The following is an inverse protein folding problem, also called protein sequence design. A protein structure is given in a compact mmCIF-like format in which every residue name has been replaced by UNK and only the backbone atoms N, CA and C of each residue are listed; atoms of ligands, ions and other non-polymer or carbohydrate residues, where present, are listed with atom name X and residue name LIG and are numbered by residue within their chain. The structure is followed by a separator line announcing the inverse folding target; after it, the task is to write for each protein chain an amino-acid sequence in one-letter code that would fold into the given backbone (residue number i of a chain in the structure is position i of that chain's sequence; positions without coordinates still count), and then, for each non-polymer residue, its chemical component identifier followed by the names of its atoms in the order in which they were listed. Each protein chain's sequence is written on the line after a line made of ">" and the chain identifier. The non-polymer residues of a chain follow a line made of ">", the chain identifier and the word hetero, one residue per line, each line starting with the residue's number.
data_IF_018852374636
#
_entry.id   IF_018852374636
#
_cell.length_a   1.000
_cell.length_b   1.000
_cell.length_c   1.000
_cell.angle_alpha   90.00
_cell.angle_beta   90.00
_cell.angle_gamma   90.00
#
_symmetry.space_group_name_H-M   'P 1'
#
loop_
_entity.id
_entity.type
_entity.pdbx_description
1 polymer ?
#
# COMPACT_ATOMS: atom_id res chain seq x y z
N UNK A 1 -41.94 -26.85 10.54
CA UNK A 1 -40.70 -26.78 11.07
C UNK A 1 -40.13 -25.64 10.75
N UNK A 2 -40.34 -24.11 11.49
CA UNK A 2 -39.17 -22.99 10.82
C UNK A 2 -37.60 -23.47 11.64
N UNK A 3 -36.73 -23.72 11.16
CA UNK A 3 -35.65 -23.73 11.45
C UNK A 3 -35.23 -22.35 11.69
N UNK A 4 -35.53 -22.05 13.16
CA UNK A 4 -34.61 -21.51 13.72
C UNK A 4 -33.57 -21.58 14.31
N UNK A 5 -32.51 -21.86 13.67
CA UNK A 5 -31.14 -21.85 14.08
C UNK A 5 -30.52 -20.45 14.07
N UNK A 6 -30.67 -19.67 15.87
CA UNK A 6 -30.03 -18.89 15.96
C UNK A 6 -28.76 -19.62 15.93
N UNK A 7 -28.31 -18.83 15.36
CA UNK A 7 -26.22 -19.75 15.18
C UNK A 7 -25.75 -19.36 16.17
N UNK A 8 -25.47 -20.16 17.20
CA UNK A 8 -24.58 -19.97 18.23
C UNK A 8 -23.21 -18.86 17.43
N UNK A 9 -23.29 -17.96 17.66
CA UNK A 9 -21.98 -17.49 16.94
C UNK A 9 -20.66 -17.85 17.35
N UNK A 10 -19.88 -17.91 16.22
CA UNK A 10 -18.77 -18.94 17.04
C UNK A 10 -17.62 -18.23 17.58
N UNK A 11 -16.89 -18.98 18.50
CA UNK A 11 -15.93 -18.04 19.52
C UNK A 11 -15.22 -17.40 18.27
N UNK A 12 -14.57 -17.55 17.45
CA UNK A 12 -13.93 -16.86 16.46
C UNK A 12 -14.56 -16.03 16.01
N UNK A 13 -15.57 -15.85 15.32
CA UNK A 13 -16.97 -14.55 15.32
C UNK A 13 -16.67 -13.79 16.18
N UNK A 14 -17.02 -14.31 17.46
CA UNK A 14 -17.04 -13.41 18.73
C UNK A 14 -15.62 -12.53 19.06
N UNK A 15 -14.57 -13.02 19.21
CA UNK A 15 -13.45 -12.78 19.27
C UNK A 15 -13.13 -11.48 18.19
N UNK A 16 -13.63 -11.79 16.97
CA UNK A 16 -13.22 -10.46 15.61
C UNK A 16 -14.00 -9.44 15.57
N UNK A 17 -15.44 -9.94 16.51
CA UNK A 17 -16.33 -8.77 16.44
C UNK A 17 -15.60 -7.87 17.18
N UNK A 18 -15.55 -8.40 19.05
CA UNK A 18 -14.97 -8.06 19.75
C UNK A 18 -12.84 -7.10 19.39
N UNK A 19 -12.28 -7.95 18.99
CA UNK A 19 -11.04 -6.99 18.46
C UNK A 19 -10.93 -5.90 16.65
N UNK A 20 -12.64 -5.98 17.07
CA UNK A 20 -12.62 -5.42 15.18
C UNK A 20 -11.51 -4.30 15.06
N UNK A 21 -11.96 -3.19 15.98
CA UNK A 21 -11.19 -1.97 15.70
C UNK A 21 -9.65 -1.75 15.80
N UNK A 22 -9.09 -2.94 16.54
CA UNK A 22 -7.74 -3.50 16.19
C UNK A 22 -7.64 -4.28 15.65
N UNK A 23 -7.92 -4.64 14.99
CA UNK A 23 -8.32 -5.61 13.77
C UNK A 23 -7.88 -4.74 12.19
N UNK A 24 -8.78 -3.64 12.48
CA UNK A 24 -8.54 -2.61 11.85
C UNK A 24 -7.29 -2.05 11.37
N UNK A 25 -6.87 -1.37 12.53
CA UNK A 25 -5.44 -0.47 12.90
C UNK A 25 -4.55 -1.59 12.46
N UNK A 26 -4.19 -3.00 12.59
CA UNK A 26 -2.87 -3.62 12.38
C UNK A 26 -3.35 -3.84 10.59
N UNK A 27 -4.51 -3.41 9.60
CA UNK A 27 -4.40 -3.92 8.64
C UNK A 27 -4.08 -2.33 7.71
N UNK A 28 -4.22 -1.47 8.21
CA UNK A 28 -4.47 0.24 8.07
C UNK A 28 -2.98 0.02 8.53
N UNK A 29 -1.72 -0.55 8.85
CA UNK A 29 -0.44 -0.15 9.37
C UNK A 29 0.00 -1.93 8.46
N UNK A 30 -0.82 -2.11 7.41
CA UNK A 30 -0.05 -2.99 6.89
C UNK A 30 0.31 -4.95 7.10
N UNK A 31 0.16 -4.91 8.67
CA UNK A 31 -0.26 -6.44 8.30
C UNK A 31 -1.33 -7.47 7.68
N UNK A 32 -0.72 -8.61 7.30
CA UNK A 32 -0.82 -9.34 6.71
C UNK A 32 -2.28 -10.15 6.89
N UNK A 33 -2.95 -11.58 6.61
CA UNK A 33 -4.28 -12.03 7.10
C UNK A 33 -3.32 -12.89 8.33
N UNK A 34 -1.80 -13.81 7.59
CA UNK A 34 -1.74 -14.70 8.48
C UNK A 34 -1.01 -13.83 10.15
N UNK A 35 -0.51 -12.73 9.90
CA UNK A 35 0.15 -11.73 10.84
C UNK A 35 -0.99 -11.26 12.24
N UNK A 36 -2.10 -11.17 11.45
CA UNK A 36 -3.55 -10.95 12.24
C UNK A 36 -3.71 -12.03 13.11
N UNK A 37 -3.97 -13.12 12.36
CA UNK A 37 -3.93 -14.89 12.82
C UNK A 37 -3.39 -15.24 14.04
N UNK A 38 -2.10 -14.64 13.93
CA UNK A 38 -0.56 -14.83 15.00
C UNK A 38 -0.98 -13.97 16.02
N UNK A 39 -1.46 -12.34 15.86
CA UNK A 39 -1.58 -11.99 16.58
C UNK A 39 -2.79 -11.59 17.87
N UNK A 40 -3.78 -12.58 17.26
CA UNK A 40 -5.15 -13.02 18.14
C UNK A 40 -4.93 -14.14 18.65
N UNK A 41 -3.98 -15.12 18.06
CA UNK A 41 -3.47 -16.42 18.64
C UNK A 41 -2.81 -15.80 20.12
N UNK A 42 -1.86 -15.05 19.91
CA UNK A 42 -1.21 -14.62 21.08
C UNK A 42 -1.76 -13.45 22.27
N UNK A 43 -2.67 -12.99 21.48
CA UNK A 43 -3.54 -11.89 22.95
C UNK A 43 -4.46 -13.04 23.84
N UNK A 44 -4.98 -13.90 22.85
CA UNK A 44 -5.82 -14.48 23.14
C UNK A 44 -5.76 -15.89 23.19
N UNK A 45 -4.59 -16.95 24.29
CA UNK A 45 -4.64 -17.87 23.95
C UNK A 45 -5.40 -19.06 24.90
N UNK A 46 -6.27 -18.39 25.43
CA UNK A 46 -7.93 -19.30 25.98
C UNK A 46 -9.05 -19.79 24.52
N UNK A 47 -8.57 -18.96 23.75
CA UNK A 47 -9.61 -19.31 22.49
C UNK A 47 -8.39 -20.23 21.89
N UNK A 48 -8.62 -21.24 21.34
CA UNK A 48 -8.30 -21.96 20.46
C UNK A 48 -8.45 -22.06 19.36
N UNK A 49 -8.15 -21.53 18.03
CA UNK A 49 -9.03 -21.49 16.91
C UNK A 49 -7.71 -21.55 15.82
N UNK A 50 -8.14 -22.09 14.46
CA UNK A 50 -7.52 -22.53 13.07
C UNK A 50 -7.51 -21.46 12.34
N UNK A 51 -6.32 -20.80 11.50
CA UNK A 51 -6.07 -20.30 10.50
C UNK A 51 -7.28 -20.57 9.96
N UNK A 52 -8.06 -21.55 9.40
CA UNK A 52 -8.80 -21.67 8.02
C UNK A 52 -10.24 -21.49 8.92
N UNK A 53 -10.34 -21.73 10.34
CA UNK A 53 -11.88 -20.99 10.90
C UNK A 53 -11.69 -19.55 11.01
N UNK A 54 -10.47 -18.83 11.42
CA UNK A 54 -10.39 -17.45 11.13
C UNK A 54 -10.37 -17.32 9.80
N UNK A 55 -10.11 -16.97 8.39
CA UNK A 55 -9.97 -16.95 7.70
C UNK A 55 -11.33 -17.03 7.12
N UNK A 56 -12.29 -17.91 7.53
CA UNK A 56 -14.06 -18.55 7.02
C UNK A 56 -14.63 -17.18 7.89
N UNK A 57 -14.76 -17.11 9.12
CA UNK A 57 -15.17 -16.30 10.23
C UNK A 57 -14.60 -14.81 9.18
N UNK A 58 -13.79 -14.60 9.03
CA UNK A 58 -13.46 -13.14 8.53
C UNK A 58 -13.96 -12.86 7.27
N UNK A 59 -14.22 -13.83 6.48
CA UNK A 59 -14.50 -13.70 4.96
C UNK A 59 -16.01 -13.20 5.09
N UNK A 60 -16.45 -14.56 5.69
CA UNK A 60 -18.46 -14.02 5.74
C UNK A 60 -18.97 -13.08 6.61
N UNK A 61 -18.66 -12.46 7.60
CA UNK A 61 -19.00 -11.67 8.62
C UNK A 61 -18.01 -10.18 8.41
N UNK A 62 -17.05 -10.06 7.94
CA UNK A 62 -15.95 -8.83 7.94
C UNK A 62 -15.25 -8.85 6.45
N UNK A 63 -16.06 -9.33 5.14
CA UNK A 63 -15.30 -9.44 3.92
C UNK A 63 -14.49 -7.89 3.30
N UNK A 64 -14.80 -6.49 3.48
CA UNK A 64 -14.16 -5.99 3.64
C UNK A 64 -12.59 -5.85 4.30
N UNK A 65 -12.30 -6.15 5.75
CA UNK A 65 -11.45 -6.29 6.39
C UNK A 65 -10.45 -7.68 5.47
N UNK A 66 -11.14 -8.25 5.27
CA UNK A 66 -10.83 -10.17 4.47
C UNK A 66 -9.52 -9.43 3.39
N UNK A 67 -11.08 -8.32 2.45
CA UNK A 67 -10.08 -7.63 1.18
C UNK A 67 -8.77 -6.60 0.93
N UNK A 68 -8.96 -6.01 2.27
CA UNK A 68 -7.79 -5.03 2.58
C UNK A 68 -6.59 -5.99 3.01
N UNK A 69 -6.97 -6.85 3.70
CA UNK A 69 -6.01 -7.34 4.28
C UNK A 69 -5.16 -8.57 3.30
N UNK A 70 -5.74 -8.63 2.28
CA UNK A 70 -5.22 -9.42 1.36
C UNK A 70 -4.24 -8.72 0.42
N UNK A 71 -4.53 -6.88 0.26
CA UNK A 71 -4.06 -6.01 -0.16
C UNK A 71 -2.40 -6.05 0.22
N UNK A 72 -2.41 -6.51 1.75
CA UNK A 72 -1.01 -6.21 2.40
C UNK A 72 -0.07 -6.92 2.53
N UNK A 73 -0.36 -8.25 1.39
CA UNK A 73 0.76 -9.47 1.06
C UNK A 73 1.93 -8.70 -0.01
N UNK A 74 1.90 -7.57 -0.46
CA UNK A 74 2.72 -6.86 -1.73
C UNK A 74 3.37 -5.87 -0.70
N UNK A 75 4.83 -6.10 -0.31
CA UNK A 75 5.42 -5.20 0.55
C UNK A 75 5.83 -3.71 -0.46
N UNK A 76 5.62 -4.13 -1.34
CA UNK A 76 5.88 -2.74 -2.06
C UNK A 76 4.88 -1.83 -1.93
N UNK A 77 3.82 -2.53 -1.96
CA UNK A 77 2.59 -1.11 -1.72
C UNK A 77 2.69 -1.04 -0.30
N UNK A 78 3.36 -1.57 0.69
CA UNK A 78 3.40 -1.38 2.36
C UNK A 78 4.37 -0.30 2.21
N UNK A 79 5.52 -0.54 1.51
CA UNK A 79 6.46 0.78 1.73
C UNK A 79 6.20 2.07 1.07
N UNK A 80 5.48 2.22 -0.15
CA UNK A 80 4.77 3.37 -0.56
C UNK A 80 4.12 4.43 0.28
N UNK A 81 3.16 3.36 0.63
CA UNK A 81 2.22 3.87 1.06
C UNK A 81 2.82 4.17 3.39
N UNK A 82 3.89 3.27 3.58
CA UNK A 82 4.85 3.96 4.44
C UNK A 82 5.58 5.05 4.15
N UNK A 83 5.86 5.26 3.15
CA UNK A 83 6.67 6.76 2.90
C UNK A 83 5.92 7.47 1.87
N UNK A 84 4.58 7.95 1.65
CA UNK A 84 3.77 8.66 1.31
C UNK A 84 4.40 10.24 1.20
N UNK A 85 4.29 10.36 2.26
CA UNK A 85 4.32 12.10 2.45
C UNK A 85 6.23 12.37 2.55
N UNK A 86 6.97 11.32 2.18
CA UNK A 86 8.36 12.20 1.40
C UNK A 86 8.42 11.60 0.13
N UNK A 87 7.79 10.41 -0.46
CA UNK A 87 7.48 10.48 -2.28
C UNK A 87 6.69 11.60 -2.44
N UNK A 88 5.77 12.16 -1.70
CA UNK A 88 5.14 13.35 -1.86
C UNK A 88 5.46 14.86 -2.35
N UNK A 89 6.69 14.75 -1.38
CA UNK A 89 7.38 16.06 -0.76
C UNK A 89 8.39 15.98 -1.90
N UNK A 90 9.19 14.99 -2.44
CA UNK A 90 10.23 14.74 -3.44
C UNK A 90 9.29 15.28 -4.66
N UNK A 91 8.44 14.33 -5.36
CA UNK A 91 7.68 15.11 -6.23
C UNK A 91 7.54 16.00 -6.54
N UNK A 92 6.92 16.72 -5.11
CA UNK A 92 6.30 18.30 -5.28
C UNK A 92 7.71 19.28 -5.36
N UNK A 93 8.85 19.12 -4.77
CA UNK A 93 10.04 19.68 -5.39
C UNK A 93 10.72 19.30 -6.57
N UNK A 94 9.82 18.92 -8.07
CA UNK A 94 10.53 18.84 -8.99
C UNK A 94 10.75 17.27 -9.48
N UNK A 95 11.33 16.42 -8.48
CA UNK A 95 11.71 15.38 -9.34
C UNK A 95 11.12 14.33 -9.73
N UNK A 96 11.43 13.48 -10.90
CA UNK A 96 11.31 12.49 -11.44
C UNK A 96 10.91 11.34 -10.52
N UNK A 97 9.80 10.38 -11.12
CA UNK A 97 9.76 9.35 -10.44
C UNK A 97 10.73 8.15 -10.81
N UNK A 98 11.53 8.25 -11.29
CA UNK A 98 13.04 7.58 -11.27
C UNK A 98 14.24 8.25 -9.98
N UNK A 99 13.98 9.85 -10.11
CA UNK A 99 15.03 9.83 -8.64
C UNK A 99 14.23 9.37 -7.56
N UNK A 100 12.85 9.87 -7.31
CA UNK A 100 11.75 9.44 -6.30
C UNK A 100 12.21 8.47 -5.73
N UNK A 101 12.36 7.27 -6.28
CA UNK A 101 12.27 6.08 -6.04
C UNK A 101 13.36 5.81 -5.38
N UNK A 102 14.89 6.31 -6.28
CA UNK A 102 16.09 5.86 -5.83
C UNK A 102 16.54 6.66 -4.41
N UNK A 103 15.60 7.62 -4.15
CA UNK A 103 16.31 8.53 -3.24
C UNK A 103 15.50 8.28 -1.78
N UNK A 104 14.27 7.41 -2.05
CA UNK A 104 13.14 7.15 -0.73
C UNK A 104 13.26 5.81 -1.06
N UNK A 105 12.49 5.08 -1.96
CA UNK A 105 13.11 3.65 -1.75
C UNK A 105 13.89 2.90 -2.44
N UNK A 106 15.08 2.90 -2.38
CA UNK A 106 16.36 2.41 -3.37
C UNK A 106 16.34 0.95 -3.54
N UNK A 107 15.51 -0.05 -2.60
CA UNK A 107 15.33 -1.34 -2.22
C UNK A 107 14.31 -1.92 -3.29
N UNK A 108 13.27 -1.21 -3.62
CA UNK A 108 11.87 -1.44 -4.88
C UNK A 108 12.70 -0.76 -6.54
N UNK A 109 12.01 -2.08 -6.90
CA UNK A 109 12.36 -2.09 -8.33
C UNK A 109 11.68 -0.94 -8.65
N UNK A 110 12.10 -0.05 -9.55
CA UNK A 110 11.82 0.97 -10.15
C UNK A 110 10.17 0.60 -11.00
N UNK A 111 9.72 -0.24 -11.35
CA UNK A 111 8.85 -0.85 -12.33
C UNK A 111 7.42 -1.47 -11.32
N UNK A 112 8.11 -1.71 -10.07
CA UNK A 112 7.18 -2.06 -8.70
C UNK A 112 6.39 -0.56 -8.40
N UNK A 113 7.63 0.11 -8.22
CA UNK A 113 7.49 1.61 -7.83
C UNK A 113 6.11 2.09 -8.36
N UNK A 114 6.68 2.34 -10.02
CA UNK A 114 5.53 2.97 -10.62
C UNK A 114 3.64 2.48 -10.50
N UNK A 115 3.68 0.66 -11.04
CA UNK A 115 2.36 0.39 -10.65
C UNK A 115 1.73 0.49 -9.26
N UNK A 116 2.58 0.58 -8.40
CA UNK A 116 1.88 0.49 -6.98
C UNK A 116 1.80 2.14 -6.89
N UNK A 117 2.63 2.98 -7.22
CA UNK A 117 2.36 4.12 -6.84
C UNK A 117 1.37 5.31 -7.43
N UNK A 118 0.64 4.46 -9.13
CA UNK A 118 -0.17 4.54 -9.67
C UNK A 118 -1.25 4.30 -9.39
N UNK A 119 -1.27 2.78 -8.57
CA UNK A 119 -2.59 2.34 -8.29
C UNK A 119 -2.83 2.92 -6.82
N UNK A 120 -1.82 3.54 -6.15
CA UNK A 120 -2.64 3.89 -4.78
C UNK A 120 -3.00 5.63 -4.63
N UNK A 121 -1.65 6.37 -5.24
CA UNK A 121 -1.57 7.57 -4.83
C UNK A 121 -1.62 8.03 -6.99
N UNK A 122 -2.69 8.04 -7.37
CA UNK A 122 -2.57 8.50 -9.17
C UNK A 122 -2.50 10.10 -9.23
N UNK A 123 -2.47 10.34 -8.81
CA UNK A 123 -2.20 12.60 -8.67
C UNK A 123 -0.75 12.05 -8.51
N UNK A 124 -0.01 11.49 -7.82
CA UNK A 124 1.53 11.56 -7.31
C UNK A 124 2.08 11.25 -8.51
N UNK A 125 1.59 10.32 -9.31
CA UNK A 125 2.26 9.41 -10.27
C UNK A 125 2.04 10.51 -11.72
N UNK A 126 0.94 11.10 -11.73
CA UNK A 126 0.78 11.89 -12.83
C UNK A 126 1.74 13.10 -12.72
N UNK A 127 1.62 13.57 -11.74
CA UNK A 127 2.84 15.02 -11.29
C UNK A 127 4.11 14.56 -11.38
N UNK A 128 4.56 13.19 -11.15
CA UNK A 128 5.90 12.83 -11.22
C UNK A 128 6.65 13.04 -12.85
N UNK A 129 5.55 12.19 -13.29
CA UNK A 129 5.58 11.82 -15.22
C UNK A 129 5.84 13.48 -15.54
N UNK A 130 4.78 14.79 -15.15
CA UNK A 130 4.92 16.04 -15.86
C UNK A 130 6.59 16.37 -15.86
N UNK A 131 7.25 16.51 -14.41
CA UNK A 131 8.17 16.06 -14.04
C UNK A 131 9.33 16.00 -14.91
N UNK A 132 9.14 14.76 -14.73
CA UNK A 132 10.17 14.03 -16.23
C UNK A 132 10.11 14.92 -17.43
N UNK A 133 8.91 15.18 -18.14
CA UNK A 133 8.53 16.19 -19.52
C UNK A 133 9.14 17.42 -19.40
N UNK A 134 9.01 17.91 -17.87
CA UNK A 134 9.42 19.29 -17.90
C UNK A 134 11.12 19.29 -17.73
N UNK A 135 11.66 18.34 -17.35
CA UNK A 135 13.41 17.93 -17.28
C UNK A 135 13.84 17.86 -18.67
N UNK A 136 13.04 16.71 -19.49
CA UNK A 136 13.27 16.43 -20.39
C UNK A 136 13.53 18.47 -21.84
N UNK A 137 12.14 19.06 -21.02
CA UNK A 137 12.04 20.39 -22.37
C UNK A 137 13.45 21.31 -21.69
N UNK A 138 14.16 21.24 -20.34
CA UNK A 138 14.99 22.02 -20.04
C UNK A 138 16.66 21.59 -20.59
N UNK A 139 16.48 20.37 -21.24
CA UNK A 139 17.71 19.36 -21.43
C UNK A 139 17.79 20.27 -23.20
N UNK A 140 16.57 19.93 -23.42
CA UNK A 140 16.32 20.30 -25.09
C UNK A 140 16.63 21.83 -25.16
N UNK A 141 16.29 22.67 -24.65
CA UNK A 141 16.71 24.40 -24.50
C UNK A 141 18.28 24.44 -24.40
N UNK A 142 18.61 23.59 -23.26
CA UNK A 142 19.86 24.07 -23.33
C UNK A 142 20.68 23.49 -24.45
N UNK A 143 20.91 22.52 -24.85
CA UNK A 143 21.62 21.86 -26.17
C UNK A 143 21.47 22.46 -27.28
N UNK A 144 20.08 23.42 -27.56
CA UNK A 144 20.14 24.39 -29.03
C UNK A 144 20.44 25.69 -28.68
N UNK A 145 20.36 26.00 -27.32
CA UNK A 145 21.40 27.31 -26.42
C UNK A 145 22.75 27.36 -26.99
N UNK A 146 23.48 26.01 -26.87
CA UNK A 146 24.90 25.72 -26.77
C UNK A 146 25.03 25.95 -28.25
N UNK A 147 24.28 25.07 -29.45
CA UNK A 147 24.45 25.01 -30.56
C UNK A 147 24.58 27.11 -31.51
N UNK A 148 23.71 27.00 -30.94
CA UNK A 148 23.95 28.66 -30.85
C UNK A 148 25.03 29.68 -30.75
N UNK A 149 25.74 29.36 -29.70
CA UNK A 149 27.03 30.18 -29.19
C UNK A 149 27.86 29.86 -30.35
N UNK A 150 28.28 28.16 -30.61
CA UNK A 150 29.10 28.15 -31.44
C UNK A 150 28.93 28.80 -33.06
N UNK A 151 28.09 29.24 -33.56
CA UNK A 151 27.43 29.58 -34.61
C UNK A 151 28.32 31.17 -34.92
N UNK A 152 28.09 31.78 -33.90
CA UNK A 152 27.99 33.11 -33.73
C UNK A 152 29.85 33.33 -32.49
N UNK A 153 30.71 32.72 -32.60
CA UNK A 153 31.93 32.67 -32.18
C UNK A 153 32.94 32.87 -33.77
#
# INVERSE_FOLDING_TARGET
>A
MHNNIFHKKSEIYCLIFKEHEQIMNWISSGATLSEIYKKLSLNHPEINFSINGFLYNLRNFYYYLYDSALKNKNKTRLFIIKHQDDIAATISSGHTLKETQQLILPQVTYNCFIVQLRINYPDLHALGKMNHAKKLRKKINRSSSHSLSNIFS
#
